data_IF_091137956511
#
_entry.id   IF_091137956511
#
_cell.length_a   1.000
_cell.length_b   1.000
_cell.length_c   1.000
_cell.angle_alpha   90.00
_cell.angle_beta   90.00
_cell.angle_gamma   90.00
#
_symmetry.space_group_name_H-M   'P 1'
#
loop_
_entity.id
_entity.type
_entity.pdbx_description
1 polymer ?
#
# COMPACT_ATOMS: atom_id res chain seq x y z
N UNK A 1 -8.47 -15.37 -4.76
CA UNK A 1 -8.97 -14.53 -3.58
C UNK A 1 -7.74 -13.49 -3.48
N UNK A 2 -7.63 -12.34 -3.84
CA UNK A 2 -6.48 -11.58 -3.29
C UNK A 2 -5.34 -12.05 -2.31
N UNK A 3 -6.00 -12.29 -1.23
CA UNK A 3 -5.15 -13.14 -0.01
C UNK A 3 -4.40 -14.58 -0.66
N UNK A 4 -5.38 -14.79 -1.68
CA UNK A 4 -4.21 -16.18 -2.59
C UNK A 4 -3.40 -15.85 -3.31
N UNK A 5 -3.39 -15.01 -4.09
CA UNK A 5 -2.51 -13.94 -4.89
C UNK A 5 -1.15 -13.67 -4.06
N UNK A 6 -1.45 -13.25 -3.09
CA UNK A 6 -0.79 -12.88 -1.82
C UNK A 6 0.50 -14.06 -1.57
N UNK A 7 -0.60 -14.73 -1.03
CA UNK A 7 0.02 -16.27 -1.01
C UNK A 7 0.89 -17.19 -1.72
N UNK A 8 0.27 -17.03 -3.10
CA UNK A 8 1.12 -17.27 -4.36
C UNK A 8 2.55 -16.67 -4.50
N UNK A 9 2.30 -15.28 -4.46
CA UNK A 9 3.71 -14.84 -4.39
C UNK A 9 4.30 -14.73 -3.79
N UNK A 10 4.17 -14.48 -2.52
CA UNK A 10 5.70 -14.81 -1.60
C UNK A 10 5.65 -16.29 -1.56
N UNK A 11 5.34 -17.34 -1.89
CA UNK A 11 6.13 -18.83 -2.45
C UNK A 11 6.71 -19.16 -3.63
N UNK A 12 6.58 -17.55 -4.10
CA UNK A 12 7.09 -17.66 -5.71
C UNK A 12 8.62 -17.38 -4.91
N UNK A 13 8.68 -15.57 -4.44
CA UNK A 13 9.37 -15.16 -3.80
C UNK A 13 10.60 -15.77 -3.00
N UNK A 14 9.88 -16.60 -2.24
CA UNK A 14 10.81 -17.06 -1.44
C UNK A 14 11.69 -18.87 -1.98
N UNK A 15 10.62 -18.66 -3.06
CA UNK A 15 11.64 -19.71 -4.22
C UNK A 15 12.83 -19.36 -5.00
N UNK A 16 11.96 -18.17 -5.50
CA UNK A 16 13.23 -17.03 -6.41
C UNK A 16 14.73 -16.34 -5.35
N UNK A 17 14.35 -16.73 -4.25
CA UNK A 17 15.28 -16.08 -2.92
C UNK A 17 16.54 -17.12 -2.49
N UNK A 18 15.74 -18.44 -2.93
CA UNK A 18 16.55 -19.89 -2.86
C UNK A 18 17.50 -19.83 -4.29
N UNK A 19 16.99 -19.31 -5.67
CA UNK A 19 17.76 -19.42 -6.37
C UNK A 19 18.80 -18.39 -6.28
N UNK A 20 19.45 -17.70 -6.91
CA UNK A 20 20.40 -16.82 -7.61
C UNK A 20 20.44 -15.77 -8.39
N UNK A 21 18.98 -15.57 -9.15
CA UNK A 21 18.57 -14.84 -10.62
C UNK A 21 18.13 -13.61 -9.89
N UNK A 22 19.03 -12.41 -9.71
CA UNK A 22 18.50 -11.63 -8.89
C UNK A 22 17.22 -10.41 -9.73
N UNK A 23 17.31 -10.77 -11.27
CA UNK A 23 16.08 -10.01 -12.19
C UNK A 23 14.95 -11.27 -11.51
N UNK A 24 14.67 -12.27 -11.41
CA UNK A 24 13.92 -13.38 -11.06
C UNK A 24 13.36 -12.63 -9.51
N UNK A 25 14.18 -12.34 -8.60
CA UNK A 25 13.54 -12.15 -7.29
C UNK A 25 13.43 -10.53 -7.29
N UNK A 26 13.92 -9.74 -7.53
CA UNK A 26 13.72 -7.98 -8.16
C UNK A 26 11.47 -8.25 -8.93
N UNK A 27 11.51 -8.69 -9.63
CA UNK A 27 9.97 -9.24 -10.42
C UNK A 27 8.92 -10.28 -9.45
N UNK A 28 9.40 -10.64 -8.82
CA UNK A 28 8.80 -11.25 -7.69
C UNK A 28 8.38 -10.24 -6.57
N UNK A 29 9.14 -9.61 -6.28
CA UNK A 29 9.45 -8.52 -5.16
C UNK A 29 8.47 -7.65 -5.87
N UNK A 30 8.85 -6.72 -6.81
CA UNK A 30 7.19 -6.09 -7.73
C UNK A 30 6.21 -6.77 -7.74
N UNK A 31 6.06 -7.63 -8.00
CA UNK A 31 4.33 -9.07 -7.66
C UNK A 31 3.79 -8.70 -6.67
N UNK A 32 4.75 -9.10 -5.50
CA UNK A 32 4.21 -9.18 -4.32
C UNK A 32 4.02 -7.60 -3.55
N UNK A 33 4.43 -6.88 -3.93
CA UNK A 33 3.94 -5.22 -3.89
C UNK A 33 2.99 -4.71 -4.55
N UNK A 34 2.41 -5.19 -5.83
CA UNK A 34 1.24 -4.82 -6.05
C UNK A 34 -0.20 -5.19 -5.70
N UNK A 35 0.06 -6.50 -5.23
CA UNK A 35 -0.64 -7.26 -4.81
C UNK A 35 -0.91 -7.15 -3.32
N UNK A 36 -0.19 -7.15 -2.54
CA UNK A 36 -0.14 -5.79 -0.95
C UNK A 36 -1.29 -4.89 -1.58
N UNK A 37 -0.25 -4.07 -2.15
CA UNK A 37 -1.63 -2.73 -2.59
C UNK A 37 -2.78 -2.92 -2.82
N UNK A 38 -3.45 -3.94 -3.65
CA UNK A 38 -4.49 -4.39 -4.09
C UNK A 38 -5.03 -4.98 -3.12
N UNK A 39 -4.60 -5.09 -2.06
CA UNK A 39 -4.93 -6.07 -0.76
C UNK A 39 -5.83 -5.25 0.30
N UNK A 40 -4.53 -4.03 0.21
CA UNK A 40 -4.57 -2.73 1.07
C UNK A 40 -5.50 -2.01 0.50
N UNK A 41 -5.89 -1.61 -0.68
CA UNK A 41 -7.11 -0.85 -1.50
C UNK A 41 -8.50 -1.55 -1.41
N UNK A 42 -8.92 -3.11 -1.13
CA UNK A 42 -9.71 -3.92 -0.82
C UNK A 42 -10.18 -4.06 0.04
N UNK A 43 -9.56 -3.39 1.69
CA UNK A 43 -9.44 -3.97 2.72
C UNK A 43 -9.64 -2.07 3.20
N UNK A 44 -9.58 -0.87 2.45
CA UNK A 44 -10.03 0.27 3.07
C UNK A 44 -10.97 0.48 2.20
N UNK A 45 -11.16 0.43 0.87
CA UNK A 45 -13.11 -0.21 0.46
C UNK A 45 -13.70 -0.67 1.11
N UNK A 46 -13.45 -1.82 2.18
CA UNK A 46 -13.99 -1.95 3.02
C UNK A 46 -14.74 -1.70 4.34
N UNK A 47 -13.42 -0.98 4.68
CA UNK A 47 -13.28 -0.10 5.78
C UNK A 47 -13.89 0.99 6.33
N UNK A 48 -13.88 1.89 5.21
CA UNK A 48 -14.92 3.13 4.98
C UNK A 48 -15.89 2.59 5.66
N UNK A 49 -16.73 1.73 6.03
CA UNK A 49 -17.97 1.00 6.35
C UNK A 49 -18.12 1.00 8.32
N UNK A 50 -16.30 0.94 8.49
CA UNK A 50 -16.44 0.88 10.10
C UNK A 50 -14.79 1.36 10.45
N UNK A 51 -14.16 1.90 11.64
CA UNK A 51 -12.95 1.93 11.97
C UNK A 51 -11.98 3.16 11.78
N UNK A 52 -12.97 4.14 11.53
CA UNK A 52 -11.19 5.28 12.03
C UNK A 52 -11.07 5.16 13.40
N UNK A 53 -9.98 4.59 13.21
CA UNK A 53 -8.64 4.40 14.44
C UNK A 53 -8.56 3.04 15.21
N UNK A 54 -7.61 2.57 14.17
CA UNK A 54 -6.45 2.25 14.88
C UNK A 54 -5.53 2.02 13.81
N UNK A 55 -3.82 2.16 14.20
CA UNK A 55 -2.58 1.64 13.15
C UNK A 55 -2.59 2.66 12.13
N UNK A 56 -2.34 3.99 12.56
CA UNK A 56 -1.19 5.30 11.40
C UNK A 56 -0.53 5.48 12.60
N UNK A 57 0.57 4.91 12.63
CA UNK A 57 1.75 5.43 13.63
C UNK A 57 2.59 6.11 12.41
N UNK A 58 2.48 7.43 12.04
CA UNK A 58 3.73 7.65 11.19
C UNK A 58 3.38 8.37 9.96
N UNK A 59 2.54 8.87 9.29
CA UNK A 59 2.66 9.15 8.42
C UNK A 59 1.81 10.78 8.08
N UNK A 60 1.74 11.28 9.07
CA UNK A 60 1.34 12.88 9.41
C UNK A 60 2.02 13.43 8.26
N UNK A 61 0.94 14.29 7.55
CA UNK A 61 1.50 15.71 6.44
C UNK A 61 1.23 15.43 4.60
N UNK A 62 0.61 14.65 4.41
CA UNK A 62 0.15 15.07 3.05
C UNK A 62 -1.18 14.78 2.84
N UNK A 63 -1.77 15.11 3.89
CA UNK A 63 -3.64 16.44 3.53
C UNK A 63 -3.11 17.37 3.53
N UNK A 64 -4.29 18.30 2.35
CA UNK A 64 -4.20 19.15 1.62
C UNK A 64 -3.08 20.22 2.04
N UNK A 65 -2.40 19.47 0.28
CA UNK A 65 -2.27 20.48 -0.88
C UNK A 65 -3.32 21.55 -1.65
N UNK A 66 -4.27 21.70 -0.63
CA UNK A 66 -4.84 22.30 -1.41
C UNK A 66 -5.85 23.71 -0.85
N UNK A 67 -4.72 24.61 -0.56
CA UNK A 67 -4.93 25.83 -0.45
C UNK A 67 -6.45 26.36 -0.44
N UNK A 68 -6.68 26.79 0.52
CA UNK A 68 -7.72 27.15 1.08
C UNK A 68 -7.12 28.83 1.53
N UNK A 69 -7.36 29.83 0.52
CA UNK A 69 -6.91 31.40 0.15
C UNK A 69 -7.21 31.87 2.00
N UNK A 70 -6.32 32.17 1.70
CA UNK A 70 -5.77 33.17 2.65
C UNK A 70 -6.41 35.03 2.20
N UNK A 71 -7.92 35.15 2.05
CA UNK A 71 -8.10 36.03 1.84
C UNK A 71 -7.68 37.21 2.76
N UNK A 72 -6.52 38.04 2.55
CA UNK A 72 -6.11 38.87 3.69
C UNK A 72 -7.04 40.14 3.60
N UNK A 73 -7.97 40.07 4.60
CA UNK A 73 -9.04 41.18 4.72
C UNK A 73 -8.32 42.30 5.84
N UNK A 74 -7.71 43.09 5.26
CA UNK A 74 -7.27 44.14 5.61
C UNK A 74 -8.21 45.02 6.14
N UNK A 75 -7.51 45.24 7.52
CA UNK A 75 -8.20 46.72 8.30
C UNK A 75 -7.40 47.09 9.83
#
# INVERSE_FOLDING_TARGET
NDKEAIETAIGELEKAIKGNDKSEIEAKTQALIQASQKLMEAQQAKGQAGDAGQQAGGADDVVDAEFEEVKDDKK
#
